data_IF_694621494269
#
_entry.id   IF_694621494269
#
_cell.length_a   1.000
_cell.length_b   1.000
_cell.length_c   1.000
_cell.angle_alpha   90.00
_cell.angle_beta   90.00
_cell.angle_gamma   90.00
#
_symmetry.space_group_name_H-M   'P 1'
#
loop_
_entity.id
_entity.type
_entity.pdbx_description
1 polymer ?
#
# COMPACT_ATOMS: atom_id res chain seq x y z
N UNK A 1 16.85 -6.64 -5.26
CA UNK A 1 17.48 -5.34 -5.66
C UNK A 1 17.58 -6.09 -7.37
N UNK A 2 17.35 -4.38 -8.18
CA UNK A 2 17.68 -4.69 -9.44
C UNK A 2 19.21 -5.02 -9.81
N UNK A 3 19.35 -6.19 -10.49
CA UNK A 3 21.08 -5.80 -10.79
C UNK A 3 21.33 -4.67 -11.68
N UNK A 4 22.44 -4.31 -10.57
CA UNK A 4 22.98 -2.50 -11.83
C UNK A 4 23.25 -3.32 -13.33
N UNK A 5 22.66 -2.48 -13.94
CA UNK A 5 23.34 -3.34 -15.47
C UNK A 5 24.98 -3.03 -15.57
N UNK A 6 25.31 -3.98 -16.06
CA UNK A 6 26.82 -4.16 -16.47
C UNK A 6 27.33 -2.76 -17.21
N UNK A 7 28.05 -2.25 -17.35
CA UNK A 7 28.45 -1.44 -18.50
C UNK A 7 28.78 -2.22 -20.29
N UNK A 8 27.84 -1.46 -20.84
CA UNK A 8 27.73 -1.78 -21.88
C UNK A 8 28.45 -2.32 -22.89
N UNK A 9 29.04 -3.04 -23.34
CA UNK A 9 30.52 -3.84 -24.11
C UNK A 9 30.55 -3.34 -24.95
N UNK A 10 29.72 -2.82 -25.28
CA UNK A 10 29.49 -2.44 -26.87
C UNK A 10 29.68 -0.90 -27.02
N UNK A 11 29.41 -0.17 -26.25
CA UNK A 11 29.72 1.58 -26.02
C UNK A 11 30.40 2.06 -25.37
N UNK A 12 31.88 2.27 -25.81
CA UNK A 12 32.91 2.53 -24.96
C UNK A 12 32.96 3.91 -24.53
N UNK A 13 32.29 5.09 -25.41
CA UNK A 13 32.16 6.48 -25.23
C UNK A 13 30.90 7.03 -25.05
N UNK A 14 30.86 8.13 -24.29
CA UNK A 14 29.98 9.07 -23.81
C UNK A 14 29.41 9.73 -24.74
N UNK A 15 27.93 9.93 -24.33
CA UNK A 15 27.20 10.85 -25.44
C UNK A 15 27.69 12.33 -25.87
N UNK A 16 28.51 13.08 -24.85
CA UNK A 16 28.73 14.33 -24.92
C UNK A 16 30.32 14.15 -25.90
N UNK A 17 31.02 13.10 -25.35
CA UNK A 17 32.36 13.32 -26.41
C UNK A 17 31.89 12.73 -28.15
N UNK A 18 30.68 12.17 -27.97
CA UNK A 18 30.24 11.62 -29.29
C UNK A 18 29.78 13.01 -29.80
N UNK A 19 28.90 14.24 -29.10
CA UNK A 19 28.24 15.17 -29.52
C UNK A 19 29.41 16.44 -30.14
N UNK A 20 30.28 16.27 -28.77
CA UNK A 20 31.47 16.98 -29.58
C UNK A 20 32.23 16.72 -30.72
N UNK A 21 32.52 15.40 -31.05
CA UNK A 21 33.18 14.76 -32.35
C UNK A 21 32.61 15.08 -33.68
N UNK A 22 31.17 14.84 -33.47
CA UNK A 22 30.04 15.06 -34.65
C UNK A 22 30.01 16.47 -35.13
N UNK A 23 30.29 17.79 -33.94
CA UNK A 23 30.19 19.10 -34.05
C UNK A 23 31.57 19.87 -34.89
N UNK A 24 32.71 18.78 -34.36
CA UNK A 24 33.62 18.96 -34.76
C UNK A 24 34.37 19.03 -36.16
N UNK A 25 33.50 17.52 -36.65
CA UNK A 25 33.33 17.77 -37.76
C UNK A 25 32.45 17.98 -38.64
N UNK A 26 31.33 18.34 -38.53
CA UNK A 26 30.26 19.31 -39.10
C UNK A 26 31.00 20.74 -39.12
N UNK A 27 31.45 21.41 -38.61
CA UNK A 27 32.14 22.65 -38.27
C UNK A 27 33.75 22.88 -39.45
N UNK A 28 34.71 21.57 -39.62
CA UNK A 28 35.32 21.70 -40.68
C UNK A 28 36.29 22.07 -39.57
N UNK A 29 36.57 21.81 -38.03
CA UNK A 29 37.94 21.78 -37.62
C UNK A 29 38.72 20.69 -37.03
N UNK A 30 38.07 19.78 -37.27
CA UNK A 30 38.74 18.20 -37.56
C UNK A 30 38.80 16.98 -38.30
N UNK A 31 39.14 16.37 -38.71
CA UNK A 31 38.94 15.58 -39.50
C UNK A 31 38.38 14.50 -38.88
N UNK A 32 37.22 13.16 -39.46
CA UNK A 32 37.17 12.15 -38.72
C UNK A 32 38.12 11.43 -38.30
N UNK A 33 39.46 11.10 -38.99
CA UNK A 33 40.43 10.23 -38.41
C UNK A 33 41.10 11.19 -36.90
N UNK A 34 41.22 12.43 -37.14
CA UNK A 34 41.51 13.28 -35.75
C UNK A 34 40.40 13.01 -34.50
N UNK A 35 39.51 13.52 -34.97
CA UNK A 35 38.07 13.36 -34.31
C UNK A 35 37.95 11.71 -33.35
N UNK A 36 38.59 10.98 -34.28
CA UNK A 36 38.13 9.75 -33.89
C UNK A 36 39.11 8.99 -32.53
N UNK A 37 40.57 9.75 -32.94
CA UNK A 37 42.06 9.80 -31.62
C UNK A 37 41.26 10.81 -30.72
N UNK A 38 41.13 11.87 -30.76
CA UNK A 38 40.55 12.70 -29.85
C UNK A 38 39.39 12.62 -28.87
N UNK A 39 38.55 11.85 -29.20
CA UNK A 39 37.53 11.52 -28.41
C UNK A 39 37.12 10.00 -27.98
N UNK A 40 38.10 9.80 -28.31
CA UNK A 40 38.33 8.07 -28.80
C UNK A 40 36.83 7.27 -28.91
N UNK A 41 36.43 7.61 -29.85
CA UNK A 41 35.02 7.09 -30.48
C UNK A 41 36.00 6.12 -31.66
N UNK A 42 35.51 5.03 -32.19
CA UNK A 42 35.60 4.57 -33.73
C UNK A 42 35.42 5.23 -34.93
N UNK A 43 36.41 5.71 -35.72
CA UNK A 43 36.43 6.46 -37.06
C UNK A 43 34.99 5.95 -37.75
N UNK A 44 35.05 4.29 -37.66
CA UNK A 44 33.58 3.48 -38.52
C UNK A 44 31.87 4.27 -38.24
N UNK A 45 32.13 4.77 -36.71
CA UNK A 45 30.88 5.00 -36.14
C UNK A 45 30.61 6.50 -36.15
N UNK A 46 31.34 7.09 -36.42
CA UNK A 46 31.83 8.91 -36.84
C UNK A 46 31.40 8.35 -38.15
N UNK A 47 32.00 8.18 -39.28
CA UNK A 47 31.70 8.01 -40.77
C UNK A 47 30.28 7.63 -41.08
N UNK A 48 29.48 6.42 -40.21
CA UNK A 48 28.29 6.19 -40.28
C UNK A 48 27.29 6.99 -40.17
N UNK A 49 27.21 8.02 -39.04
CA UNK A 49 26.67 9.12 -38.53
C UNK A 49 26.45 10.48 -39.46
N UNK A 50 27.86 10.37 -40.24
CA UNK A 50 27.91 11.32 -41.40
C UNK A 50 27.39 10.99 -42.80
N UNK A 51 27.50 9.92 -43.00
CA UNK A 51 27.02 9.19 -43.67
C UNK A 51 25.14 8.99 -43.86
N UNK A 52 24.91 9.10 -42.77
CA UNK A 52 23.25 9.10 -42.46
C UNK A 52 22.79 7.43 -42.12
N UNK A 53 23.85 6.72 -42.31
CA UNK A 53 23.44 5.25 -42.21
C UNK A 53 22.62 4.93 -40.58
N UNK A 54 23.17 5.88 -39.52
CA UNK A 54 22.56 5.72 -38.15
C UNK A 54 21.89 7.33 -38.22
N UNK A 55 20.80 7.32 -37.67
CA UNK A 55 20.28 8.67 -37.28
C UNK A 55 20.83 9.07 -35.84
N UNK A 56 20.97 10.64 -35.28
CA UNK A 56 21.30 11.12 -34.00
C UNK A 56 20.65 10.73 -32.97
N UNK A 57 20.62 10.19 -31.87
CA UNK A 57 20.03 9.62 -30.68
C UNK A 57 19.12 8.80 -31.03
N UNK A 58 19.75 7.62 -32.22
CA UNK A 58 18.86 5.78 -32.29
C UNK A 58 19.36 5.36 -31.25
N UNK A 59 18.06 4.47 -30.39
CA UNK A 59 18.78 3.91 -29.04
C UNK A 59 19.22 2.73 -29.95
N UNK A 60 20.26 2.36 -28.85
CA UNK A 60 20.96 0.97 -29.03
C UNK A 60 20.00 0.07 -28.57
N UNK A 61 19.73 -1.27 -29.41
CA UNK A 61 19.28 -2.04 -29.51
C UNK A 61 18.19 -2.16 -30.26
N UNK A 62 17.57 -3.38 -30.19
CA UNK A 62 16.54 -4.32 -30.91
C UNK A 62 15.45 -2.73 -30.46
N UNK A 63 15.00 -2.46 -31.65
CA UNK A 63 13.53 -1.53 -31.32
C UNK A 63 11.82 -2.35 -30.48
N UNK A 64 11.25 -1.65 -29.42
CA UNK A 64 10.27 -2.46 -28.68
C UNK A 64 9.48 -3.20 -29.67
N UNK A 65 9.05 -4.32 -29.24
CA UNK A 65 7.69 -4.91 -29.57
C UNK A 65 6.65 -4.11 -30.22
N UNK A 66 6.02 -3.62 -28.98
CA UNK A 66 5.29 -2.33 -28.66
C UNK A 66 5.74 -0.86 -28.58
N UNK A 67 5.41 -0.01 -30.30
CA UNK A 67 5.53 1.38 -30.16
C UNK A 67 5.55 1.92 -28.82
N UNK A 68 6.56 3.12 -28.79
CA UNK A 68 6.55 3.95 -27.25
C UNK A 68 5.57 4.77 -27.30
N UNK A 69 4.97 5.36 -28.03
CA UNK A 69 3.71 5.68 -27.88
C UNK A 69 2.32 5.04 -27.57
N UNK A 70 2.21 3.92 -28.28
CA UNK A 70 1.02 2.47 -27.58
C UNK A 70 1.48 2.41 -26.22
N UNK A 71 2.83 2.34 -25.58
CA UNK A 71 3.53 2.29 -24.33
C UNK A 71 2.97 3.22 -23.59
N UNK A 72 2.52 4.73 -23.98
CA UNK A 72 2.07 5.83 -22.99
C UNK A 72 0.83 5.64 -22.92
N UNK A 73 -0.09 5.01 -24.02
CA UNK A 73 -1.17 4.77 -23.90
C UNK A 73 -1.41 4.10 -23.15
N UNK A 74 -1.07 2.65 -22.97
CA UNK A 74 -1.22 2.15 -21.98
C UNK A 74 -1.06 1.92 -20.42
N UNK A 75 0.02 3.15 -20.20
CA UNK A 75 0.29 3.03 -19.01
C UNK A 75 -0.47 4.55 -18.68
N UNK A 76 -1.14 5.20 -19.53
CA UNK A 76 -2.16 6.26 -19.12
C UNK A 76 -3.55 5.51 -18.83
N UNK A 77 -4.19 4.50 -19.98
CA UNK A 77 -5.01 3.53 -19.22
C UNK A 77 -5.26 2.54 -17.82
N UNK A 78 -4.01 2.17 -17.77
CA UNK A 78 -3.69 1.33 -16.14
C UNK A 78 -4.10 2.20 -14.98
N UNK A 79 -3.28 3.79 -15.43
CA UNK A 79 -3.37 4.22 -14.09
C UNK A 79 -4.67 4.99 -14.25
N UNK A 80 -5.78 5.66 -14.63
CA UNK A 80 -6.79 5.90 -15.11
C UNK A 80 -7.82 4.63 -14.50
N UNK A 81 -7.43 3.37 -14.97
CA UNK A 81 -8.40 2.15 -14.52
C UNK A 81 -8.02 2.11 -12.64
N UNK A 82 -6.58 2.22 -12.33
CA UNK A 82 -6.76 1.70 -11.15
C UNK A 82 -7.03 2.83 -10.57
N UNK A 83 -7.47 4.36 -10.73
CA UNK A 83 -7.88 5.03 -9.92
C UNK A 83 -9.47 5.16 -9.52
N UNK A 84 -10.07 4.44 -10.63
CA UNK A 84 -11.41 3.98 -10.63
C UNK A 84 -11.76 2.53 -9.86
N UNK A 85 -10.61 2.30 -8.92
CA UNK A 85 -10.74 0.88 -8.70
C UNK A 85 -10.83 -0.76 -9.10
N UNK A 86 -10.55 -0.32 -10.60
CA UNK A 86 -10.39 -1.59 -11.69
C UNK A 86 -8.86 -1.64 -12.31
N UNK A 87 -8.15 -1.81 -11.55
CA UNK A 87 -6.55 -1.64 -11.31
C UNK A 87 -5.62 -3.08 -12.34
N UNK A 88 -5.32 -2.96 -13.70
CA UNK A 88 -5.19 -4.28 -14.53
C UNK A 88 -3.87 -4.76 -13.74
N UNK A 89 -3.79 -6.55 -13.79
CA UNK A 89 -2.94 -6.95 -13.63
C UNK A 89 -2.04 -7.18 -14.80
N UNK A 90 -0.42 -7.80 -14.31
CA UNK A 90 0.09 -7.78 -15.35
C UNK A 90 -0.07 -8.84 -16.55
N UNK A 91 -0.88 -9.37 -15.82
CA UNK A 91 -0.94 -10.73 -17.64
C UNK A 91 -1.92 -9.98 -18.66
N UNK A 92 -3.08 -8.45 -18.10
CA UNK A 92 -3.65 -8.13 -18.83
C UNK A 92 -3.24 -6.96 -19.28
N UNK A 93 -1.74 -6.60 -18.66
CA UNK A 93 -1.14 -5.79 -19.53
C UNK A 93 -0.13 -6.11 -20.59
N UNK A 94 -0.13 -7.66 -20.17
CA UNK A 94 0.57 -8.43 -21.23
C UNK A 94 -0.28 -9.12 -22.99
N UNK A 95 -1.35 -9.24 -22.43
CA UNK A 95 -2.45 -10.00 -23.13
C UNK A 95 -3.17 -9.09 -24.90
N UNK A 96 -2.42 -7.67 -24.72
CA UNK A 96 -2.63 -7.38 -26.13
C UNK A 96 -1.92 -8.01 -27.39
N UNK A 97 -2.38 -8.74 -28.30
CA UNK A 97 -1.81 -8.77 -29.74
C UNK A 97 -0.41 -9.05 -29.86
N UNK A 98 -0.17 -10.12 -29.83
CA UNK A 98 0.97 -10.99 -29.51
C UNK A 98 1.44 -10.62 -28.40
N UNK A 99 1.16 -11.32 -27.34
CA UNK A 99 1.51 -11.72 -25.88
C UNK A 99 3.10 -11.15 -25.54
N UNK A 100 3.71 -10.08 -25.35
CA UNK A 100 5.22 -9.74 -24.86
C UNK A 100 5.75 -10.73 -24.07
N UNK A 101 6.94 -11.14 -24.46
CA UNK A 101 7.79 -11.83 -23.74
C UNK A 101 8.10 -11.34 -22.44
N UNK A 102 8.17 -12.12 -21.24
CA UNK A 102 8.82 -11.68 -19.84
C UNK A 102 10.49 -10.40 -19.98
N UNK A 103 10.74 -10.73 -20.94
CA UNK A 103 11.87 -8.98 -21.11
C UNK A 103 11.09 -7.69 -21.73
N UNK A 104 9.69 -8.31 -22.32
CA UNK A 104 9.35 -6.89 -21.99
C UNK A 104 8.78 -5.81 -21.51
N UNK A 105 8.08 -6.87 -20.18
CA UNK A 105 7.74 -6.56 -19.15
C UNK A 105 8.60 -5.28 -18.06
N UNK A 106 10.03 -6.10 -18.15
CA UNK A 106 11.10 -5.63 -17.40
C UNK A 106 11.07 -4.29 -17.94
N UNK A 107 11.32 -4.33 -19.28
CA UNK A 107 11.63 -2.94 -20.62
C UNK A 107 10.72 -1.82 -20.34
N UNK A 108 9.23 -2.02 -20.24
CA UNK A 108 7.79 -1.38 -20.45
C UNK A 108 8.10 -0.56 -18.47
N UNK A 109 8.74 -1.55 -17.67
CA UNK A 109 8.39 -1.35 -15.86
C UNK A 109 9.83 0.09 -16.04
N UNK A 110 11.12 -0.68 -16.83
CA UNK A 110 12.21 -0.20 -16.85
C UNK A 110 11.79 1.74 -17.53
N UNK A 111 11.47 1.61 -18.44
CA UNK A 111 10.77 2.74 -19.27
C UNK A 111 9.86 3.83 -18.24
N UNK A 112 8.68 2.93 -17.78
CA UNK A 112 8.11 4.21 -17.24
C UNK A 112 7.89 4.02 -15.75
N UNK A 113 8.85 4.49 -15.19
CA UNK A 113 8.87 4.59 -13.55
C UNK A 113 7.54 4.84 -12.58
N UNK A 114 6.84 5.90 -13.34
CA UNK A 114 5.75 6.46 -12.92
C UNK A 114 4.53 5.29 -12.34
N UNK A 115 4.74 3.85 -12.66
CA UNK A 115 3.65 3.69 -12.89
C UNK A 115 4.25 2.14 -11.96
N UNK A 116 3.76 1.60 -10.90
CA UNK A 116 4.10 0.73 -10.64
C UNK A 116 3.28 -0.87 -10.31
N UNK A 117 3.34 -1.85 -10.31
CA UNK A 117 3.03 -2.92 -9.48
C UNK A 117 2.41 -2.86 -7.98
N UNK A 118 1.16 -2.35 -7.43
CA UNK A 118 0.39 -2.75 -5.93
C UNK A 118 -0.19 -3.58 -5.45
N UNK A 119 -0.04 -3.74 -4.66
CA UNK A 119 -1.37 -4.72 -4.22
C UNK A 119 -2.51 -3.93 -3.81
N UNK A 120 -3.58 -3.79 -4.29
CA UNK A 120 -4.91 -2.48 -3.93
C UNK A 120 -5.06 -3.60 -2.92
N UNK A 121 -5.76 -2.38 -1.95
CA UNK A 121 -6.49 -2.57 -0.36
C UNK A 121 -7.95 -3.12 -0.77
N UNK A 122 -8.52 -4.35 -0.08
CA UNK A 122 -9.55 -5.01 0.20
C UNK A 122 -10.94 -3.93 0.23
N UNK A 123 -11.53 -3.36 -0.58
CA UNK A 123 -12.67 -2.13 -0.51
C UNK A 123 -13.94 -2.19 -0.57
N UNK A 124 -15.28 -2.29 0.22
CA UNK A 124 -15.91 -2.89 -0.24
C UNK A 124 -16.83 -1.94 -1.35
N UNK A 125 -17.82 -2.51 -2.12
CA UNK A 125 -18.20 -1.11 -2.74
C UNK A 125 -19.21 0.01 -2.28
N UNK A 126 -19.78 -0.92 -1.36
CA UNK A 126 -20.60 0.30 -0.19
C UNK A 126 -19.87 1.66 0.33
N UNK A 127 -18.74 0.79 0.95
CA UNK A 127 -17.06 1.84 1.27
C UNK A 127 -17.00 2.67 0.80
N UNK A 128 -16.67 1.74 -0.79
CA UNK A 128 -16.51 3.28 -2.05
C UNK A 128 -17.21 4.16 -2.37
N UNK A 129 -18.87 3.86 -2.44
CA UNK A 129 -19.64 4.93 -2.30
C UNK A 129 -19.84 6.33 -1.15
N UNK A 130 -19.27 5.53 -0.01
CA UNK A 130 -19.54 6.60 1.20
C UNK A 130 -18.40 6.98 1.24
N UNK A 131 -17.21 6.57 0.93
CA UNK A 131 -15.95 7.44 0.61
C UNK A 131 -15.76 8.31 0.01
N UNK A 132 -17.06 9.04 -0.54
CA UNK A 132 -16.78 9.55 -1.71
C UNK A 132 -16.22 11.35 -0.97
N UNK A 133 -15.29 12.24 -1.73
CA UNK A 133 -14.81 13.70 -1.31
C UNK A 133 -15.81 14.55 -0.73
N UNK A 134 -17.09 14.26 -1.27
CA UNK A 134 -18.06 15.12 -1.20
C UNK A 134 -18.63 15.06 0.40
N UNK A 135 -19.14 13.56 0.10
CA UNK A 135 -19.67 12.96 1.41
C UNK A 135 -18.81 13.17 2.84
N UNK A 136 -17.84 12.80 2.53
CA UNK A 136 -16.60 12.92 3.56
C UNK A 136 -16.55 14.46 4.18
N UNK A 137 -16.33 15.48 3.28
CA UNK A 137 -16.20 16.75 3.15
C UNK A 137 -17.84 17.33 4.09
N UNK A 138 -18.91 16.88 3.66
CA UNK A 138 -20.20 16.97 4.67
C UNK A 138 -20.45 16.43 6.18
N UNK A 139 -19.68 14.82 5.97
CA UNK A 139 -19.63 14.97 7.32
C UNK A 139 -18.35 15.63 8.28
N UNK A 140 -17.22 15.90 7.88
CA UNK A 140 -16.40 16.49 8.38
C UNK A 140 -16.91 18.15 9.22
N UNK A 141 -17.71 18.72 7.86
CA UNK A 141 -18.83 19.89 8.42
C UNK A 141 -19.40 19.69 9.37
N UNK A 142 -20.24 18.78 9.63
CA UNK A 142 -21.19 18.54 10.81
C UNK A 142 -20.60 18.17 11.97
N UNK A 143 -19.25 17.41 11.83
CA UNK A 143 -18.71 17.35 12.96
C UNK A 143 -18.43 18.45 13.93
N UNK A 144 -17.35 19.46 12.83
CA UNK A 144 -17.25 20.60 13.54
C UNK A 144 -18.05 21.70 14.13
N UNK A 145 -19.38 21.32 13.05
CA UNK A 145 -20.53 22.22 14.00
C UNK A 145 -20.98 22.02 15.36
N UNK A 146 -21.22 20.17 15.37
CA UNK A 146 -21.37 19.57 16.68
C UNK A 146 -20.10 19.93 18.02
N UNK A 147 -18.82 19.70 17.62
CA UNK A 147 -17.59 19.96 18.05
C UNK A 147 -17.71 21.19 18.86
N UNK A 148 -18.21 22.55 17.90
CA UNK A 148 -18.12 23.64 18.34
C UNK A 148 -19.82 23.90 19.03
N UNK A 149 -20.86 23.36 18.68
CA UNK A 149 -22.01 23.10 19.86
C UNK A 149 -21.45 22.68 21.14
N UNK A 150 -20.82 21.68 21.35
CA UNK A 150 -20.61 21.14 22.42
C UNK A 150 -19.42 21.71 23.63
N UNK A 151 -18.90 22.80 22.57
CA UNK A 151 -17.49 22.96 23.19
C UNK A 151 -16.39 22.49 23.32
N UNK A 152 -16.14 20.93 22.62
CA UNK A 152 -15.32 19.81 22.50
C UNK A 152 -13.42 20.24 21.93
N UNK A 153 -13.97 21.44 20.81
CA UNK A 153 -12.76 21.95 20.27
C UNK A 153 -11.43 21.26 20.73
N UNK A 154 -11.17 21.73 22.66
CA UNK A 154 -9.72 21.81 23.11
C UNK A 154 -9.88 20.81 24.05
N UNK A 155 -11.09 19.94 24.35
CA UNK A 155 -11.22 19.21 25.31
C UNK A 155 -11.16 17.28 24.65
N UNK A 156 -9.87 16.96 24.25
CA UNK A 156 -9.64 15.71 23.66
C UNK A 156 -9.97 14.52 24.93
N UNK A 157 -9.84 15.17 26.02
CA UNK A 157 -10.16 13.88 27.19
C UNK A 157 -11.77 13.75 26.96
N UNK A 158 -12.98 14.37 26.26
CA UNK A 158 -14.05 14.19 26.34
C UNK A 158 -14.10 13.22 24.87
N UNK A 159 -13.36 13.27 23.69
CA UNK A 159 -13.82 12.95 22.81
C UNK A 159 -12.97 11.09 22.90
N UNK A 160 -13.95 10.17 22.99
CA UNK A 160 -14.05 8.68 22.77
C UNK A 160 -13.85 8.30 21.48
N UNK A 161 -13.25 7.27 21.31
CA UNK A 161 -13.33 6.42 19.86
C UNK A 161 -13.76 5.41 20.63
N UNK A 162 -14.43 4.37 20.25
CA UNK A 162 -14.84 2.91 20.79
C UNK A 162 -14.79 2.09 19.39
N UNK A 163 -14.09 0.94 19.16
CA UNK A 163 -13.69 -0.34 17.94
C UNK A 163 -13.70 -1.68 18.59
N UNK A 164 -14.59 -1.93 17.99
CA UNK A 164 -14.48 -3.35 17.86
C UNK A 164 -13.12 -4.29 17.15
N UNK A 165 -12.21 -5.39 17.58
CA UNK A 165 -11.29 -5.99 17.05
C UNK A 165 -11.83 -7.32 17.54
N UNK A 166 -11.47 -8.43 16.41
CA UNK A 166 -11.65 -9.90 16.44
C UNK A 166 -10.35 -10.57 16.03
N UNK A 167 -9.71 -11.13 17.81
CA UNK A 167 -8.48 -11.62 17.49
C UNK A 167 -8.92 -13.49 17.96
N UNK A 168 -8.14 -13.48 16.23
CA UNK A 168 -8.47 -15.43 15.85
C UNK A 168 -7.19 -15.77 16.69
N UNK A 169 -8.28 -16.97 17.32
CA UNK A 169 -7.27 -18.26 18.04
C UNK A 169 -6.34 -18.94 17.18
N UNK A 170 -6.91 -19.01 16.29
CA UNK A 170 -5.67 -19.93 15.36
C UNK A 170 -3.99 -19.19 15.17
N UNK A 171 -3.34 -19.47 14.97
CA UNK A 171 -1.98 -18.97 15.09
C UNK A 171 -1.64 -18.60 13.48
N UNK A 172 -0.88 -17.39 12.89
CA UNK A 172 -0.71 -17.63 11.61
C UNK A 172 0.76 -18.20 11.77
N UNK A 173 1.42 -18.77 10.67
CA UNK A 173 2.72 -19.34 10.89
C UNK A 173 3.45 -18.00 10.17
N UNK A 174 5.17 -18.59 11.17
CA UNK A 174 5.74 -16.84 10.91
C UNK A 174 6.68 -17.60 9.59
N UNK A 175 7.66 -16.58 9.35
CA UNK A 175 8.70 -17.20 8.36
C UNK A 175 9.87 -17.69 8.78
N UNK A 176 9.95 -18.89 8.04
CA UNK A 176 10.56 -20.10 8.93
C UNK A 176 11.85 -20.10 8.06
N UNK A 177 13.26 -21.00 8.71
CA UNK A 177 14.25 -20.94 7.70
C UNK A 177 13.78 -22.17 6.97
N UNK A 178 14.26 -22.15 6.00
CA UNK A 178 13.92 -23.44 5.46
C UNK A 178 15.24 -23.44 4.08
N UNK A 179 15.57 -24.59 3.16
CA UNK A 179 16.51 -24.85 2.48
C UNK A 179 15.93 -24.02 0.84
N UNK A 180 16.95 -23.42 0.37
CA UNK A 180 16.96 -22.37 -0.55
C UNK A 180 15.85 -23.08 -1.94
N UNK A 181 15.84 -24.35 -2.27
CA UNK A 181 15.29 -25.20 -3.37
C UNK A 181 13.54 -25.48 -2.72
N UNK A 182 13.44 -25.24 -1.53
CA UNK A 182 12.23 -25.79 -0.96
C UNK A 182 11.38 -24.54 -2.13
N UNK A 183 10.55 -25.02 -2.62
CA UNK A 183 9.44 -24.23 -3.38
C UNK A 183 8.29 -23.82 -2.25
N UNK A 184 7.53 -25.36 -1.35
CA UNK A 184 6.35 -25.10 -0.51
C UNK A 184 6.79 -25.65 0.97
N UNK A 185 6.73 -24.50 1.70
CA UNK A 185 6.92 -24.92 3.16
C UNK A 185 5.46 -25.44 3.99
N UNK A 186 4.92 -26.67 4.20
CA UNK A 186 3.86 -26.54 4.88
C UNK A 186 3.85 -26.04 6.10
N UNK A 187 2.86 -25.16 6.44
CA UNK A 187 2.78 -24.19 7.92
C UNK A 187 1.55 -25.69 7.95
N UNK A 188 1.36 -26.02 9.59
CA UNK A 188 0.09 -26.81 10.47
C UNK A 188 -0.43 -25.86 10.32
N UNK A 189 -1.61 -25.97 10.97
CA UNK A 189 -2.83 -25.02 11.44
C UNK A 189 -4.06 -25.48 11.64
N UNK A 190 -4.75 -25.12 12.76
CA UNK A 190 -6.15 -26.22 12.82
C UNK A 190 -7.16 -25.49 12.28
N UNK A 191 -7.59 -26.36 11.73
CA UNK A 191 -9.27 -25.77 10.96
C UNK A 191 -10.13 -24.82 11.87
N UNK A 192 -9.74 -24.55 12.92
CA UNK A 192 -11.19 -24.00 13.70
C UNK A 192 -10.88 -22.10 12.91
N UNK A 193 -12.09 -21.23 12.82
CA UNK A 193 -12.11 -20.07 12.41
C UNK A 193 -12.59 -19.53 13.61
N UNK A 194 -12.44 -19.82 15.12
CA UNK A 194 -12.55 -19.27 16.23
C UNK A 194 -11.73 -18.20 16.82
N UNK A 195 -12.42 -17.30 17.49
CA UNK A 195 -11.99 -15.90 17.61
C UNK A 195 -12.39 -15.53 18.80
N UNK A 196 -11.52 -14.75 19.36
CA UNK A 196 -12.53 -13.36 20.73
C UNK A 196 -12.38 -11.94 19.73
N UNK A 197 -13.37 -11.59 20.43
CA UNK A 197 -13.73 -10.14 20.36
C UNK A 197 -13.20 -9.45 21.97
N UNK A 198 -12.57 -8.05 21.20
CA UNK A 198 -12.33 -7.27 22.08
C UNK A 198 -12.66 -6.17 21.65
N UNK A 199 -14.04 -5.31 22.96
CA UNK A 199 -14.35 -4.06 22.54
C UNK A 199 -13.15 -2.82 23.22
N UNK A 200 -12.06 -2.35 22.51
CA UNK A 200 -11.22 -1.28 22.98
C UNK A 200 -11.75 0.16 22.98
N UNK A 201 -11.63 0.88 23.92
CA UNK A 201 -12.08 2.29 23.67
C UNK A 201 -11.15 3.68 24.57
N UNK A 202 -10.50 4.53 23.85
CA UNK A 202 -9.17 5.68 24.02
C UNK A 202 -10.24 6.58 23.54
N UNK A 203 -10.05 7.87 24.21
CA UNK A 203 -9.92 9.03 24.03
C UNK A 203 -8.56 9.34 23.52
N UNK A 204 -9.06 10.91 22.71
CA UNK A 204 -8.53 11.86 22.09
C UNK A 204 -7.02 12.25 22.67
N UNK A 205 -6.90 12.41 24.38
CA UNK A 205 -5.95 12.72 24.95
C UNK A 205 -5.00 11.58 24.86
N UNK A 206 -5.85 9.76 24.57
CA UNK A 206 -4.56 8.57 24.80
C UNK A 206 -5.24 8.27 26.25
N UNK A 207 -6.33 8.24 27.10
CA UNK A 207 -6.62 7.72 28.08
C UNK A 207 -7.56 6.63 27.62
N UNK A 208 -7.66 5.16 28.43
CA UNK A 208 -7.53 4.21 27.76
C UNK A 208 -9.05 3.55 29.31
N UNK A 209 -9.82 2.76 28.24
CA UNK A 209 -10.67 2.31 29.21
C UNK A 209 -10.67 0.83 29.56
N UNK A 210 -10.97 0.22 30.13
CA UNK A 210 -11.03 -0.77 30.26
C UNK A 210 -11.51 -2.11 29.33
N UNK A 211 -10.85 -2.87 28.75
CA UNK A 211 -11.12 -3.06 27.56
C UNK A 211 -12.66 -4.56 27.55
N UNK A 212 -13.69 -4.84 26.93
CA UNK A 212 -14.74 -5.84 26.86
C UNK A 212 -13.97 -7.04 26.17
N UNK A 213 -13.39 -8.18 27.06
CA UNK A 213 -13.50 -9.52 26.26
C UNK A 213 -14.32 -10.34 25.88
N UNK A 214 -15.13 -10.44 24.58
CA UNK A 214 -15.76 -11.52 24.47
C UNK A 214 -15.46 -12.80 23.96
N UNK A 215 -15.55 -13.77 24.80
CA UNK A 215 -14.92 -15.36 24.36
C UNK A 215 -16.34 -15.85 23.80
N UNK A 216 -16.07 -16.99 22.22
CA UNK A 216 -16.99 -17.68 22.19
C UNK A 216 -17.71 -18.77 23.45
N UNK A 217 -18.75 -19.04 23.69
CA UNK A 217 -19.37 -19.78 24.39
C UNK A 217 -20.90 -19.04 24.39
N UNK A 218 -21.55 -20.38 25.21
CA UNK A 218 -23.17 -20.53 25.68
C UNK A 218 -22.98 -19.96 26.86
N UNK A 219 -22.14 -20.31 28.04
CA UNK A 219 -22.31 -20.46 29.07
C UNK A 219 -20.73 -19.63 29.89
N UNK A 220 -21.06 -19.49 31.16
CA UNK A 220 -19.73 -18.42 31.87
C UNK A 220 -18.88 -19.88 31.56
N UNK A 221 -18.81 -20.88 31.84
CA UNK A 221 -17.71 -21.81 31.72
C UNK A 221 -16.67 -21.63 30.75
N UNK A 222 -17.39 -20.88 29.20
CA UNK A 222 -16.29 -20.50 28.08
C UNK A 222 -15.22 -19.36 29.33
N UNK A 223 -15.60 -18.42 30.34
CA UNK A 223 -14.65 -17.61 30.30
C UNK A 223 -13.72 -18.35 31.19
N UNK A 224 -14.19 -18.86 32.53
CA UNK A 224 -13.20 -19.67 33.07
C UNK A 224 -12.09 -20.55 32.53
N UNK A 225 -12.45 -20.98 31.01
CA UNK A 225 -11.27 -21.61 30.31
C UNK A 225 -10.13 -20.97 30.19
N UNK A 226 -10.22 -19.75 30.29
CA UNK A 226 -9.22 -18.63 30.27
C UNK A 226 -8.57 -18.15 31.64
N UNK A 227 -7.23 -17.90 31.28
CA UNK A 227 -6.75 -17.41 32.75
C UNK A 227 -7.09 -15.72 32.35
N UNK A 228 -7.87 -15.48 32.91
CA UNK A 228 -8.40 -13.97 33.27
C UNK A 228 -7.94 -13.27 34.02
N UNK A 229 -6.88 -13.91 34.61
CA UNK A 229 -5.95 -13.02 35.76
C UNK A 229 -4.88 -12.45 35.05
N UNK A 230 -4.20 -13.12 34.13
CA UNK A 230 -3.10 -12.85 32.86
C UNK A 230 -3.71 -11.88 31.85
N UNK A 231 -5.20 -11.43 31.87
CA UNK A 231 -5.59 -10.42 31.06
C UNK A 231 -5.38 -9.02 31.51
N UNK A 232 -5.32 -8.15 30.68
CA UNK A 232 -5.51 -6.58 30.97
C UNK A 232 -6.01 -6.34 31.99
N UNK A 233 -5.38 -5.21 32.62
CA UNK A 233 -6.02 -5.11 34.23
C UNK A 233 -6.99 -4.24 33.81
N UNK A 234 -8.31 -4.86 34.77
CA UNK A 234 -9.42 -4.29 35.02
C UNK A 234 -10.45 -5.13 34.19
N UNK A 235 -9.83 -5.80 33.04
CA UNK A 235 -10.51 -6.55 31.65
C UNK A 235 -12.18 -6.55 32.38
N UNK A 236 -12.99 -6.98 31.71
CA UNK A 236 -14.58 -7.38 31.83
C UNK A 236 -14.65 -8.36 30.81
N UNK A 237 -14.68 -9.42 31.27
CA UNK A 237 -14.73 -10.83 30.24
C UNK A 237 -16.36 -11.02 30.38
N UNK A 238 -16.82 -11.61 29.32
CA UNK A 238 -17.98 -12.12 28.90
C UNK A 238 -17.75 -13.15 28.22
N UNK A 239 -18.98 -13.75 27.82
CA UNK A 239 -18.92 -14.84 26.37
C UNK A 239 -20.36 -14.57 25.30
N UNK A 240 -20.22 -14.84 24.27
CA UNK A 240 -21.35 -15.08 23.67
C UNK A 240 -21.03 -16.28 22.54
N UNK A 241 -21.82 -16.89 22.25
CA UNK A 241 -22.12 -18.15 21.30
C UNK A 241 -21.31 -18.43 20.25
N UNK A 242 -21.37 -17.29 19.24
CA UNK A 242 -20.35 -16.71 18.19
C UNK A 242 -19.12 -16.27 18.44
N UNK A 243 -19.00 -15.38 19.06
CA UNK A 243 -18.21 -14.54 19.58
C UNK A 243 -18.43 -13.55 18.48
N UNK A 244 -19.81 -12.53 18.24
CA UNK A 244 -19.75 -12.01 17.15
C UNK A 244 -20.57 -10.94 17.95
N UNK A 245 -20.50 -9.69 18.26
CA UNK A 245 -21.28 -8.43 18.06
C UNK A 245 -22.52 -8.44 18.16
N UNK A 246 -23.93 -8.33 19.26
CA UNK A 246 -25.04 -8.40 18.59
C UNK A 246 -25.29 -7.23 19.54
N UNK A 247 -26.08 -6.12 19.31
CA UNK A 247 -27.14 -4.79 19.77
C UNK A 247 -26.80 -4.98 21.08
N UNK A 248 -27.10 -6.10 21.86
CA UNK A 248 -27.09 -5.95 23.10
C UNK A 248 -25.62 -6.17 23.81
N UNK A 249 -24.43 -6.73 23.17
CA UNK A 249 -23.12 -6.63 24.06
C UNK A 249 -22.87 -5.05 23.44
N UNK A 250 -23.14 -4.58 22.74
CA UNK A 250 -22.90 -3.28 22.50
C UNK A 250 -23.56 -2.09 23.63
N UNK A 251 -24.51 -2.57 23.59
CA UNK A 251 -25.64 -2.05 25.35
C UNK A 251 -24.98 -1.78 26.42
N UNK A 252 -24.51 -3.51 26.61
CA UNK A 252 -23.88 -4.03 27.92
C UNK A 252 -22.78 -3.12 28.31
N UNK A 253 -21.79 -3.04 26.91
CA UNK A 253 -20.83 -2.05 27.62
C UNK A 253 -20.53 -1.15 27.27
N UNK A 254 -21.66 -0.07 26.74
CA UNK A 254 -22.18 1.57 27.03
C UNK A 254 -22.54 1.26 28.24
N UNK A 255 -23.20 0.58 28.80
CA UNK A 255 -24.09 0.74 30.29
C UNK A 255 -22.98 0.64 30.99
N UNK A 256 -22.59 -0.32 31.16
CA UNK A 256 -21.51 -1.15 32.38
C UNK A 256 -20.21 -0.77 32.46
N UNK A 257 -19.72 -0.50 31.12
CA UNK A 257 -18.09 0.20 30.97
C UNK A 257 -17.87 0.97 30.86
N UNK A 258 -18.63 2.33 29.50
CA UNK A 258 -18.71 3.75 28.86
C UNK A 258 -19.07 4.81 30.24
N UNK A 259 -21.06 4.36 30.71
CA UNK A 259 -21.25 5.35 31.47
C UNK A 259 -21.02 4.89 32.74
N UNK A 260 -20.20 4.24 33.67
CA UNK A 260 -19.52 4.37 34.97
C UNK A 260 -18.79 4.74 34.49
N UNK A 261 -17.92 5.00 33.79
CA UNK A 261 -16.62 5.40 33.66
C UNK A 261 -16.91 7.17 33.34
N UNK A 262 -17.56 7.51 32.52
CA UNK A 262 -18.39 8.68 31.99
C UNK A 262 -19.04 9.90 33.04
N UNK A 263 -19.58 8.75 33.24
CA UNK A 263 -20.87 9.11 34.04
C UNK A 263 -20.71 10.21 35.43
N UNK A 264 -20.19 9.06 35.82
CA UNK A 264 -19.45 10.03 37.38
C UNK A 264 -18.40 11.02 37.24
N UNK A 265 -17.86 11.64 35.74
CA UNK A 265 -17.10 12.74 35.75
C UNK A 265 -18.15 14.00 35.80
N UNK A 266 -19.87 13.56 35.20
CA UNK A 266 -20.98 14.50 35.05
C UNK A 266 -21.33 14.49 36.09
N UNK A 267 -21.57 13.42 36.63
CA UNK A 267 -22.21 14.18 38.34
C UNK A 267 -21.45 14.93 39.05
N UNK A 268 -20.10 14.87 38.88
CA UNK A 268 -18.90 15.94 40.25
C UNK A 268 -18.78 17.29 39.31
N UNK A 269 -19.35 17.38 37.97
CA UNK A 269 -19.27 18.66 37.34
C UNK A 269 -20.34 20.01 37.39
N UNK A 270 -21.91 18.95 38.12
CA UNK A 270 -23.55 19.34 37.88
C UNK A 270 -23.35 19.73 39.62
N UNK A 271 -21.65 19.34 40.56
CA UNK A 271 -21.95 19.73 42.12
C UNK A 271 -21.18 20.83 42.04
N UNK A 272 -20.33 21.35 40.92
CA UNK A 272 -19.37 22.87 42.07
C UNK A 272 -20.26 23.99 41.28
N UNK A 273 -20.72 24.51 42.42
CA UNK A 273 -21.43 26.19 41.80
C UNK A 273 -20.29 27.14 41.50
#
# INVERSE_FOLDING_TARGET
MPKKRKQSVYRTYTDENFIKAIDGIKSGRVSQRKAASLYSIPQATLSDHMRGRIKDNTPVGRKPVIPIEIEKQIVKKCAQAAEMGLGMNKAQVMEKNNTPGKDWWYGFNGRNSTVTLRSPEKFTSIRARALNSVKVGEYFLDLKKEMNRLGLNDKPELVWNMDEKGVPLEHTPSKVVAAKSSRTIPGRVSNTRERNTIFGCINARGDRMSPLIIVKGKTQKAVMSYNTADGPVGATWTYQAKAWTEDVLGIEWFTNIFLKKCGNQLVNKIKEP
#
